data_IF_122843975256
#
_entry.id   IF_122843975256
#
_cell.length_a   1.000
_cell.length_b   1.000
_cell.length_c   1.000
_cell.angle_alpha   90.00
_cell.angle_beta   90.00
_cell.angle_gamma   90.00
#
_symmetry.space_group_name_H-M   'P 1'
#
loop_
_entity.id
_entity.type
_entity.pdbx_description
1 polymer ?
#
# COMPACT_ATOMS: atom_id res chain seq x y z
N UNK A 1 6.96 -12.13 -54.48
CA UNK A 1 7.27 -10.91 -53.59
C UNK A 1 5.72 -10.45 -52.78
N UNK A 2 5.60 -11.46 -51.44
CA UNK A 2 4.91 -11.51 -50.41
C UNK A 2 5.48 -10.11 -49.72
N UNK A 3 4.33 -9.06 -49.46
CA UNK A 3 4.94 -8.51 -48.09
C UNK A 3 3.24 -8.83 -47.27
N UNK A 4 3.98 -9.26 -46.01
CA UNK A 4 3.12 -9.23 -45.03
C UNK A 4 3.08 -8.24 -44.02
N UNK A 5 1.91 -7.36 -44.45
CA UNK A 5 1.69 -6.09 -43.85
C UNK A 5 1.50 -6.32 -42.46
N UNK A 6 2.40 -5.72 -41.55
CA UNK A 6 2.06 -5.66 -40.25
C UNK A 6 0.46 -5.27 -39.60
N UNK A 7 0.11 -6.31 -39.41
CA UNK A 7 -0.86 -6.43 -38.36
C UNK A 7 -0.37 -5.67 -37.24
N UNK A 8 -0.38 -4.26 -36.99
CA UNK A 8 -0.20 -3.49 -35.83
C UNK A 8 -2.14 -3.76 -35.14
N UNK A 9 -1.97 -4.55 -34.27
CA UNK A 9 -2.99 -4.99 -33.64
C UNK A 9 -3.14 -3.90 -32.86
N UNK A 10 -4.26 -2.48 -33.52
CA UNK A 10 -5.03 -1.36 -33.08
C UNK A 10 -4.80 -2.38 -31.38
N UNK A 11 -4.20 -1.12 -30.66
CA UNK A 11 -4.49 -1.61 -29.42
C UNK A 11 -6.00 -0.96 -29.07
N UNK A 12 -7.19 -2.03 -28.60
CA UNK A 12 -8.33 -1.44 -27.75
C UNK A 12 -8.44 -0.49 -26.99
N UNK A 13 -8.10 0.88 -27.38
CA UNK A 13 -8.21 1.64 -26.07
C UNK A 13 -9.74 2.27 -26.06
N UNK A 14 -10.15 2.24 -24.91
CA UNK A 14 -11.42 3.13 -24.58
C UNK A 14 -11.18 4.01 -23.80
N UNK A 15 -11.03 5.46 -24.32
CA UNK A 15 -10.50 6.62 -23.62
C UNK A 15 -12.27 7.01 -23.37
N UNK A 16 -11.41 7.24 -21.74
CA UNK A 16 -13.17 7.86 -21.15
C UNK A 16 -14.00 9.02 -21.43
N UNK A 17 -12.85 10.17 -22.19
CA UNK A 17 -13.53 11.16 -23.23
C UNK A 17 -14.61 10.99 -24.36
N UNK A 18 -14.39 9.90 -24.43
CA UNK A 18 -15.21 9.58 -26.06
C UNK A 18 -16.55 8.40 -25.46
N UNK A 19 -16.44 8.47 -23.76
CA UNK A 19 -17.39 7.79 -23.62
C UNK A 19 -18.43 9.05 -22.62
N UNK A 20 -17.83 10.22 -22.53
CA UNK A 20 -18.60 11.34 -21.98
C UNK A 20 -18.13 11.95 -21.08
N UNK A 21 -16.13 11.55 -19.99
CA UNK A 21 -15.95 11.90 -19.29
C UNK A 21 -15.61 13.73 -19.96
N UNK A 22 -15.76 14.98 -19.06
CA UNK A 22 -15.35 16.06 -19.21
C UNK A 22 -13.97 16.17 -18.45
N UNK A 23 -13.20 15.56 -17.72
CA UNK A 23 -12.18 15.71 -16.92
C UNK A 23 -11.32 17.19 -16.59
N UNK A 24 -12.53 18.04 -15.95
CA UNK A 24 -12.45 19.35 -15.68
C UNK A 24 -12.21 19.44 -13.91
N UNK A 25 -11.96 18.92 -13.53
CA UNK A 25 -12.01 18.92 -12.25
C UNK A 25 -13.44 19.83 -11.34
N UNK A 26 -14.36 19.53 -11.87
CA UNK A 26 -15.86 20.15 -11.44
C UNK A 26 -16.77 18.92 -11.76
N UNK A 27 -16.66 17.81 -12.77
CA UNK A 27 -17.83 17.09 -13.25
C UNK A 27 -17.28 16.17 -12.41
N UNK A 28 -18.82 15.23 -12.14
CA UNK A 28 -18.50 13.66 -11.51
C UNK A 28 -18.42 12.90 -13.11
N UNK A 29 -17.72 11.67 -13.42
CA UNK A 29 -16.67 11.42 -14.54
C UNK A 29 -17.05 10.18 -14.35
N UNK A 30 -18.08 9.40 -13.64
CA UNK A 30 -18.13 7.73 -13.06
C UNK A 30 -18.35 7.38 -13.79
N UNK A 31 -19.94 7.66 -14.44
CA UNK A 31 -20.18 7.23 -15.22
C UNK A 31 -19.71 6.91 -17.17
N UNK A 32 -19.14 7.77 -17.43
CA UNK A 32 -17.76 7.80 -18.21
C UNK A 32 -16.99 6.62 -17.96
N UNK A 33 -16.40 6.62 -16.74
CA UNK A 33 -15.57 5.17 -16.67
C UNK A 33 -16.07 4.04 -16.60
N UNK A 34 -17.59 4.16 -16.38
CA UNK A 34 -18.16 2.70 -15.89
C UNK A 34 -18.52 2.06 -17.40
N UNK A 35 -18.73 3.37 -18.15
CA UNK A 35 -19.45 2.78 -19.53
C UNK A 35 -18.37 2.15 -20.64
N UNK A 36 -17.20 3.02 -20.62
CA UNK A 36 -15.42 2.51 -21.06
C UNK A 36 -14.98 1.42 -20.80
N UNK A 37 -15.28 1.26 -19.08
CA UNK A 37 -14.55 0.03 -18.31
C UNK A 37 -15.21 -1.19 -19.18
N UNK A 38 -16.69 -1.19 -18.96
CA UNK A 38 -17.84 -2.03 -19.69
C UNK A 38 -17.26 -2.45 -21.06
N UNK A 39 -16.77 -1.50 -21.54
CA UNK A 39 -16.36 -1.82 -23.51
C UNK A 39 -14.95 -2.45 -23.47
N UNK A 40 -13.92 -2.40 -22.77
CA UNK A 40 -12.42 -2.54 -22.38
C UNK A 40 -12.95 -3.91 -21.99
N UNK A 41 -13.95 -4.20 -20.66
CA UNK A 41 -13.98 -5.63 -20.18
C UNK A 41 -14.38 -6.57 -21.43
N UNK A 42 -14.91 -6.28 -22.99
CA UNK A 42 -16.00 -6.81 -23.22
C UNK A 42 -14.81 -7.78 -24.25
N UNK A 43 -13.34 -7.45 -24.46
CA UNK A 43 -12.29 -7.77 -25.33
C UNK A 43 -11.13 -7.92 -25.04
N UNK A 44 -10.19 -8.87 -25.40
CA UNK A 44 -9.07 -9.19 -25.04
C UNK A 44 -7.94 -8.08 -25.00
N UNK A 45 -7.23 -8.09 -24.24
CA UNK A 45 -6.16 -6.65 -23.80
C UNK A 45 -7.13 -5.68 -24.04
N UNK A 46 -7.70 -4.95 -23.99
CA UNK A 46 -8.65 -3.96 -23.84
C UNK A 46 -7.91 -2.36 -22.99
N UNK A 47 -7.80 -1.79 -23.36
CA UNK A 47 -6.89 -0.69 -22.37
C UNK A 47 -7.96 0.50 -22.13
N UNK A 48 -8.92 0.67 -21.05
CA UNK A 48 -9.43 1.42 -20.18
C UNK A 48 -8.44 2.88 -19.79
N UNK A 49 -8.54 4.17 -20.52
CA UNK A 49 -7.52 5.33 -20.69
C UNK A 49 -8.44 6.72 -20.24
N UNK A 50 -7.81 7.13 -19.17
CA UNK A 50 -7.73 8.55 -18.44
C UNK A 50 -6.72 9.35 -19.26
N UNK A 51 -6.84 9.94 -20.12
CA UNK A 51 -5.49 10.92 -20.67
C UNK A 51 -4.94 11.69 -19.86
N UNK A 52 -4.18 11.89 -20.50
CA UNK A 52 -3.15 13.43 -19.90
C UNK A 52 -3.68 14.46 -19.98
N UNK A 53 -3.34 15.28 -19.12
CA UNK A 53 -4.26 17.11 -19.54
C UNK A 53 -5.31 16.68 -18.72
N UNK A 54 -6.36 15.60 -18.03
CA UNK A 54 -7.64 16.19 -18.01
C UNK A 54 -7.51 15.71 -15.60
N UNK A 55 -8.46 16.16 -15.90
CA UNK A 55 -8.38 15.87 -13.85
C UNK A 55 -10.07 15.33 -13.50
N UNK A 56 -10.37 14.02 -13.44
CA UNK A 56 -11.53 13.67 -13.32
C UNK A 56 -11.81 13.34 -12.44
N UNK A 57 -12.99 14.02 -11.91
CA UNK A 57 -13.62 13.77 -10.45
C UNK A 57 -14.53 12.29 -10.98
N UNK A 58 -14.11 11.64 -9.79
CA UNK A 58 -14.66 10.01 -9.77
C UNK A 58 -15.53 10.21 -7.85
N UNK A 59 -16.52 9.20 -7.88
CA UNK A 59 -16.80 9.03 -6.81
C UNK A 59 -16.62 7.88 -6.75
N UNK A 60 -17.39 7.38 -5.53
CA UNK A 60 -16.92 5.88 -4.81
C UNK A 60 -18.03 4.81 -5.79
N UNK A 61 -16.89 3.69 -6.21
CA UNK A 61 -17.45 2.94 -7.34
C UNK A 61 -16.83 1.87 -6.97
N UNK A 62 -17.60 0.53 -7.19
CA UNK A 62 -16.67 -0.66 -7.31
C UNK A 62 -16.93 -1.38 -9.24
N UNK A 63 -16.07 -1.59 -9.80
CA UNK A 63 -15.72 -2.24 -10.85
C UNK A 63 -15.59 -3.42 -10.75
N UNK A 64 -16.36 -3.86 -11.22
CA UNK A 64 -17.35 -5.57 -10.82
C UNK A 64 -16.80 -6.29 -12.12
N UNK A 65 -15.91 -7.66 -12.05
CA UNK A 65 -15.46 -8.61 -13.33
C UNK A 65 -17.19 -9.08 -13.17
N UNK A 66 -16.32 -10.45 -14.28
CA UNK A 66 -15.41 -10.81 -15.02
C UNK A 66 -15.05 -9.39 -16.44
N UNK A 67 -13.37 -9.49 -16.36
CA UNK A 67 -13.46 -9.04 -17.48
C UNK A 67 -12.86 -10.29 -18.63
N UNK A 68 -12.87 -9.85 -20.20
CA UNK A 68 -11.66 -10.82 -21.03
C UNK A 68 -10.06 -10.47 -20.05
N UNK A 69 -9.56 -11.97 -20.58
CA UNK A 69 -7.39 -11.40 -20.27
C UNK A 69 -6.91 -10.35 -20.68
N UNK A 70 -6.47 -9.69 -19.88
CA UNK A 70 -5.33 -9.02 -20.25
C UNK A 70 -5.79 -7.37 -20.46
N UNK A 71 -6.64 -6.92 -19.72
CA UNK A 71 -7.79 -5.39 -19.40
C UNK A 71 -6.56 -5.08 -18.67
N UNK A 72 -6.30 -3.70 -19.15
CA UNK A 72 -5.36 -2.61 -18.26
C UNK A 72 -6.29 -1.12 -18.10
N UNK A 73 -6.42 -0.70 -17.14
CA UNK A 73 -6.95 0.33 -16.56
C UNK A 73 -5.38 1.42 -16.38
N UNK A 74 -5.04 2.19 -17.49
CA UNK A 74 -4.09 3.66 -17.58
C UNK A 74 -4.33 4.62 -17.28
N UNK A 75 -3.99 4.80 -16.28
CA UNK A 75 -4.14 6.64 -15.33
C UNK A 75 -2.47 7.63 -15.71
N UNK A 76 -3.06 8.62 -17.34
CA UNK A 76 -2.30 9.53 -17.62
C UNK A 76 -2.43 10.78 -17.06
N UNK A 77 -3.62 10.99 -16.22
CA UNK A 77 -4.35 12.12 -15.97
C UNK A 77 -4.70 12.31 -14.58
N UNK A 78 -5.27 13.00 -14.06
CA UNK A 78 -5.38 13.01 -12.70
C UNK A 78 -6.68 12.42 -12.14
N UNK A 79 -6.97 11.81 -11.44
CA UNK A 79 -7.98 11.26 -10.45
C UNK A 79 -8.34 12.54 -9.12
N UNK A 80 -9.83 12.32 -9.22
CA UNK A 80 -9.88 13.32 -7.97
C UNK A 80 -11.14 12.67 -7.38
N UNK A 81 -10.85 12.21 -5.53
CA UNK A 81 -12.39 12.10 -5.54
C UNK A 81 -13.35 13.20 -4.72
N UNK A 82 -14.28 13.23 -4.92
CA UNK A 82 -15.31 14.14 -4.59
C UNK A 82 -14.93 14.88 -3.12
N UNK A 83 -15.24 15.54 -2.20
CA UNK A 83 -14.64 16.25 -1.11
C UNK A 83 -15.02 15.41 0.22
N UNK A 84 -14.29 14.54 -0.12
CA UNK A 84 -14.16 13.26 1.11
C UNK A 84 -15.61 12.51 1.44
N UNK A 85 -15.77 11.40 2.05
CA UNK A 85 -16.97 10.47 2.27
C UNK A 85 -18.35 11.53 2.55
N UNK A 86 -17.75 12.78 3.25
CA UNK A 86 -19.43 13.24 3.42
C UNK A 86 -19.93 14.12 2.39
N UNK A 87 -19.05 14.33 1.25
CA UNK A 87 -20.11 14.78 0.24
C UNK A 87 -20.74 13.86 -0.73
N UNK A 88 -20.31 12.30 -0.34
CA UNK A 88 -20.48 11.22 -1.46
C UNK A 88 -22.35 11.05 -0.91
N UNK A 89 -22.45 10.43 -2.51
CA UNK A 89 -23.69 10.14 -2.15
C UNK A 89 -24.05 9.27 -0.64
N UNK A 90 -25.31 9.02 -0.25
CA UNK A 90 -26.16 8.10 1.03
C UNK A 90 -25.56 6.26 1.22
N UNK A 91 -25.88 6.19 -0.69
CA UNK A 91 -25.84 5.18 -0.99
C UNK A 91 -24.59 4.45 -0.89
N UNK A 92 -23.44 5.06 -1.22
CA UNK A 92 -21.70 5.36 -1.85
C UNK A 92 -21.48 4.70 -0.51
N UNK A 93 -20.14 4.00 -0.33
CA UNK A 93 -19.39 3.59 0.60
C UNK A 93 -18.40 4.63 1.31
N UNK A 94 -18.39 4.67 2.73
CA UNK A 94 -17.64 5.98 3.15
C UNK A 94 -16.13 5.05 3.32
N UNK A 95 -16.28 3.98 3.38
CA UNK A 95 -14.93 3.40 3.63
C UNK A 95 -13.77 3.25 2.59
N UNK A 96 -14.40 2.87 1.16
CA UNK A 96 -13.69 3.06 0.11
C UNK A 96 -13.93 3.67 -1.18
N UNK A 97 -13.17 4.02 -1.66
CA UNK A 97 -13.27 4.82 -3.40
C UNK A 97 -12.97 4.46 -4.59
N UNK A 98 -11.88 3.22 -4.54
CA UNK A 98 -11.90 2.47 -5.79
C UNK A 98 -11.59 1.08 -5.80
N UNK A 99 -13.20 0.07 -6.33
CA UNK A 99 -13.01 -0.73 -5.46
C UNK A 99 -13.13 -1.75 -6.90
N UNK A 100 -11.93 -2.52 -7.32
CA UNK A 100 -12.23 -3.70 -8.38
C UNK A 100 -12.39 -5.34 -7.48
N UNK A 101 -13.55 -5.65 -7.85
CA UNK A 101 -13.95 -7.02 -7.36
C UNK A 101 -14.10 -8.17 -8.42
N UNK A 102 -14.26 -9.37 -7.90
CA UNK A 102 -13.96 -10.10 -8.52
C UNK A 102 -12.88 -10.42 -9.98
N UNK A 103 -12.06 -9.43 -10.26
CA UNK A 103 -11.83 -8.83 -11.40
C UNK A 103 -10.27 -9.95 -11.67
N UNK A 104 -9.79 -10.46 -13.14
CA UNK A 104 -9.22 -11.56 -13.11
C UNK A 104 -8.14 -11.43 -14.29
N UNK A 105 -6.97 -10.81 -14.47
CA UNK A 105 -5.96 -10.84 -15.53
C UNK A 105 -6.19 -9.16 -15.81
N UNK A 106 -6.12 -8.65 -14.79
CA UNK A 106 -5.81 -6.75 -14.85
C UNK A 106 -4.81 -6.17 -14.56
N UNK A 107 -4.30 -5.23 -15.23
CA UNK A 107 -3.08 -4.62 -14.89
C UNK A 107 -3.51 -2.91 -14.64
N UNK A 108 -3.50 -2.82 -13.45
CA UNK A 108 -3.55 -1.32 -13.14
C UNK A 108 -2.19 -0.40 -13.26
N UNK A 109 -2.18 0.41 -14.04
CA UNK A 109 -1.49 1.49 -14.10
C UNK A 109 -1.18 2.83 -14.17
N UNK A 110 -0.19 4.10 -14.16
CA UNK A 110 -0.36 5.02 -14.65
C UNK A 110 0.80 5.85 -14.24
N UNK A 111 1.17 7.25 -14.64
CA UNK A 111 2.14 7.84 -14.89
C UNK A 111 1.94 9.41 -13.93
N UNK A 112 0.96 9.98 -13.82
CA UNK A 112 0.01 11.18 -13.25
C UNK A 112 0.87 11.56 -12.13
N UNK A 113 1.11 13.06 -12.40
CA UNK A 113 1.93 14.00 -11.79
C UNK A 113 0.96 14.00 -10.36
N UNK A 114 -0.15 13.54 -9.70
CA UNK A 114 -0.78 14.03 -8.67
C UNK A 114 -2.13 12.76 -8.86
N UNK A 115 -2.36 12.00 -8.18
CA UNK A 115 -3.55 10.97 -8.22
C UNK A 115 -4.92 11.16 -7.52
N UNK A 116 -4.37 12.12 -6.46
CA UNK A 116 -5.10 12.13 -5.74
C UNK A 116 -5.34 13.18 -4.51
N UNK A 117 -6.81 14.06 -4.01
CA UNK A 117 -6.18 15.33 -3.09
C UNK A 117 -8.28 14.55 -2.52
N UNK A 118 -7.39 14.36 -1.18
CA UNK A 118 -8.95 14.08 -0.17
C UNK A 118 -8.96 15.18 0.81
N UNK A 119 -9.99 16.16 0.77
CA UNK A 119 -9.79 16.98 2.00
C UNK A 119 -11.15 16.14 3.24
N UNK A 120 -10.44 15.83 3.98
CA UNK A 120 -10.71 14.93 5.11
C UNK A 120 -10.25 15.84 6.52
N UNK A 121 -10.23 16.74 7.19
CA UNK A 121 -10.52 16.77 8.33
C UNK A 121 -11.39 16.69 9.44
N UNK A 122 -10.72 16.40 10.77
CA UNK A 122 -10.74 16.82 11.68
C UNK A 122 -8.95 16.61 12.85
N UNK A 123 -8.76 17.55 13.38
CA UNK A 123 -7.74 17.80 14.52
C UNK A 123 -7.61 16.86 15.57
N UNK A 124 -6.41 16.47 16.27
CA UNK A 124 -5.77 16.28 17.58
C UNK A 124 -6.21 17.36 18.14
N UNK A 125 -7.46 17.58 19.26
CA UNK A 125 -7.27 18.99 20.33
C UNK A 125 -6.10 18.76 21.29
N UNK A 126 -6.56 20.21 21.61
CA UNK A 126 -5.01 20.13 22.60
C UNK A 126 -5.08 19.16 23.69
N UNK A 127 -4.05 18.45 24.23
CA UNK A 127 -3.95 17.38 25.60
C UNK A 127 -4.62 15.61 24.72
N UNK A 128 -4.44 15.76 23.76
CA UNK A 128 -4.66 14.23 23.35
C UNK A 128 -5.96 13.64 23.29
N UNK A 129 -6.70 14.62 23.45
CA UNK A 129 -8.27 14.19 23.15
C UNK A 129 -8.49 13.86 21.86
N UNK A 130 -8.99 12.79 21.50
CA UNK A 130 -9.21 12.37 20.07
C UNK A 130 -11.02 13.04 20.11
N UNK A 131 -11.28 13.99 19.20
CA UNK A 131 -12.41 14.35 19.19
C UNK A 131 -12.94 13.36 17.93
N UNK A 132 -14.40 13.08 18.28
CA UNK A 132 -15.32 12.51 17.25
C UNK A 132 -14.97 12.74 15.60
N UNK A 133 -14.22 12.58 14.90
CA UNK A 133 -14.02 12.80 13.05
C UNK A 133 -15.37 12.43 12.84
N UNK A 134 -15.90 12.97 11.52
CA UNK A 134 -16.85 12.66 11.06
C UNK A 134 -16.59 11.42 9.51
N UNK A 135 -15.43 11.42 9.20
CA UNK A 135 -14.72 10.64 8.24
C UNK A 135 -14.57 9.23 8.82
N UNK A 136 -15.44 8.31 7.80
CA UNK A 136 -15.02 7.13 7.72
C UNK A 136 -13.24 6.34 7.32
N UNK A 137 -12.66 6.47 7.21
CA UNK A 137 -11.41 5.88 7.11
C UNK A 137 -11.39 4.91 5.55
N UNK A 138 -11.27 5.67 4.37
CA UNK A 138 -11.64 4.78 2.69
C UNK A 138 -10.31 4.50 2.36
N UNK A 139 -9.99 2.90 2.21
CA UNK A 139 -8.93 2.41 1.39
C UNK A 139 -9.07 3.52 -0.38
N UNK A 140 -8.29 3.94 -0.51
CA UNK A 140 -8.18 4.31 -1.80
C UNK A 140 -8.29 3.72 -2.91
N UNK A 141 -7.35 2.67 -3.11
CA UNK A 141 -7.63 1.61 -4.15
C UNK A 141 -7.52 0.24 -3.50
N UNK A 142 -8.85 -0.43 -3.74
CA UNK A 142 -9.04 -1.68 -3.30
C UNK A 142 -9.39 -2.78 -4.44
N UNK A 143 -8.51 -4.00 -4.15
CA UNK A 143 -8.61 -5.18 -4.62
C UNK A 143 -9.21 -6.54 -3.56
N UNK A 144 -10.91 -6.67 -4.27
CA UNK A 144 -11.44 -7.53 -3.66
C UNK A 144 -11.72 -9.08 -4.14
N UNK A 145 -11.32 -9.97 -3.50
CA UNK A 145 -12.00 -11.37 -4.32
C UNK A 145 -11.54 -11.55 -5.54
N UNK A 146 -10.29 -11.17 -6.16
CA UNK A 146 -9.95 -10.73 -7.28
C UNK A 146 -9.07 -11.65 -7.49
N UNK A 147 -8.04 -11.90 -8.89
CA UNK A 147 -7.04 -12.87 -9.32
C UNK A 147 -5.92 -12.60 -10.18
N UNK A 148 -4.69 -12.72 -10.20
CA UNK A 148 -3.83 -12.27 -11.12
C UNK A 148 -4.39 -10.76 -11.24
N UNK A 149 -3.61 -10.11 -10.78
CA UNK A 149 -3.44 -8.52 -10.45
C UNK A 149 -2.04 -8.14 -10.82
N UNK A 150 -1.79 -7.13 -11.82
CA UNK A 150 -0.43 -6.34 -11.66
C UNK A 150 -0.86 -5.09 -11.62
N UNK A 151 -0.62 -4.47 -10.78
CA UNK A 151 -0.36 -2.64 -10.19
C UNK A 151 1.11 -2.44 -10.68
N UNK A 152 1.17 -1.13 -11.29
CA UNK A 152 2.53 -0.17 -11.60
C UNK A 152 2.01 0.79 -11.63
N UNK A 153 2.15 1.58 -10.71
CA UNK A 153 1.86 3.08 -10.76
C UNK A 153 3.52 4.16 -10.46
N UNK A 154 3.91 4.40 -11.19
CA UNK A 154 5.04 4.97 -11.38
C UNK A 154 4.46 6.75 -10.95
N UNK A 155 4.59 7.37 -9.68
CA UNK A 155 4.41 8.73 -9.09
C UNK A 155 5.09 9.42 -9.12
N UNK A 156 5.51 10.11 -9.96
CA UNK A 156 6.79 11.35 -9.84
C UNK A 156 5.72 12.39 -9.40
N UNK A 157 6.31 12.56 -8.07
CA UNK A 157 5.39 14.15 -7.07
C UNK A 157 3.92 13.97 -6.81
N UNK A 158 3.48 12.74 -5.90
CA UNK A 158 2.01 12.96 -5.36
C UNK A 158 2.33 13.55 -4.11
N UNK A 159 1.86 14.60 -4.56
CA UNK A 159 1.70 15.85 -3.16
C UNK A 159 0.40 15.39 -2.96
N UNK A 160 0.15 14.21 -2.05
CA UNK A 160 -1.36 14.53 -1.10
C UNK A 160 -0.75 16.19 -0.11
N UNK A 161 -2.12 16.57 -0.19
CA UNK A 161 -2.63 17.60 1.20
C UNK A 161 -3.29 16.62 1.95
N UNK A 162 -3.00 15.79 2.38
CA UNK A 162 -3.68 15.12 3.48
C UNK A 162 -3.14 16.13 4.66
N UNK A 163 -3.71 16.40 5.83
CA UNK A 163 -3.49 16.76 7.01
C UNK A 163 -2.65 15.55 7.81
N UNK A 164 -1.45 15.91 8.46
CA UNK A 164 -0.69 14.89 8.94
C UNK A 164 -2.07 14.23 10.30
N UNK A 165 -2.99 14.43 10.45
CA UNK A 165 -3.64 13.72 11.23
C UNK A 165 -4.99 12.86 10.56
N UNK A 166 -5.10 12.62 8.93
CA UNK A 166 -5.89 12.09 8.67
C UNK A 166 -6.17 10.76 8.60
N UNK A 167 -7.34 10.16 9.55
CA UNK A 167 -7.42 8.53 9.71
C UNK A 167 -7.75 7.71 8.51
N UNK A 168 -7.31 6.76 8.04
CA UNK A 168 -7.52 5.80 7.49
C UNK A 168 -7.53 5.35 5.82
N UNK A 169 -6.51 6.47 5.30
CA UNK A 169 -6.88 6.16 3.75
C UNK A 169 -5.31 5.49 3.25
N UNK A 170 -5.89 4.43 3.74
CA UNK A 170 -5.38 3.07 3.30
C UNK A 170 -4.63 3.56 1.60
N UNK A 171 -3.65 3.29 0.80
CA UNK A 171 -3.41 3.57 -0.58
C UNK A 171 -3.86 2.61 -0.98
N UNK A 172 -3.17 1.16 -1.01
CA UNK A 172 -3.72 -0.27 -1.81
C UNK A 172 -3.86 -1.08 -0.63
N UNK A 173 -5.43 -1.33 -0.76
CA UNK A 173 -5.55 -2.37 -0.19
C UNK A 173 -6.23 -4.23 -0.78
N UNK A 174 -5.68 -4.84 -0.16
CA UNK A 174 -6.02 -5.98 -1.08
C UNK A 174 -6.48 -7.04 0.06
N UNK A 175 -7.81 -7.41 -0.38
CA UNK A 175 -8.40 -8.78 0.58
C UNK A 175 -8.92 -9.74 -0.64
N UNK A 176 -9.19 -11.06 0.36
CA UNK A 176 -9.15 -12.31 -0.90
C UNK A 176 -9.19 -12.67 -2.09
N UNK A 177 -7.93 -11.92 -2.89
CA UNK A 177 -6.89 -12.01 -3.81
C UNK A 177 -5.36 -12.41 -3.99
N UNK A 178 -5.73 -13.15 -5.16
CA UNK A 178 -4.54 -14.15 -5.15
C UNK A 178 -3.64 -13.73 -6.41
N UNK A 179 -2.53 -14.06 -6.59
CA UNK A 179 -1.52 -13.65 -7.89
C UNK A 179 -1.69 -11.99 -7.92
N UNK A 180 -0.96 -11.67 -6.89
CA UNK A 180 -0.79 -9.88 -6.75
C UNK A 180 0.50 -9.32 -7.21
N UNK A 181 1.09 -8.61 -8.03
CA UNK A 181 2.04 -7.89 -8.03
C UNK A 181 2.02 -6.06 -8.15
N UNK A 182 2.50 -5.43 -6.92
CA UNK A 182 2.70 -4.48 -6.96
C UNK A 182 4.08 -4.13 -7.32
N UNK A 183 4.35 -2.98 -8.29
CA UNK A 183 5.56 -2.68 -8.60
C UNK A 183 6.23 -1.22 -9.31
N UNK A 184 7.18 -0.90 -8.44
CA UNK A 184 7.83 0.30 -9.30
C UNK A 184 7.31 1.55 -8.56
N UNK A 185 6.00 1.54 -7.56
CA UNK A 185 5.26 2.25 -7.58
C UNK A 185 5.79 3.42 -6.21
N UNK A 186 5.26 4.41 -6.26
CA UNK A 186 5.70 5.53 -5.15
C UNK A 186 4.09 5.55 -5.14
N UNK A 187 3.90 5.47 -3.59
CA UNK A 187 3.04 5.65 -3.04
C UNK A 187 3.09 7.16 -1.83
N UNK A 188 1.82 8.04 -1.80
CA UNK A 188 1.52 8.68 -0.70
C UNK A 188 0.46 8.45 -0.18
N UNK A 189 0.12 8.90 1.34
CA UNK A 189 -0.97 8.30 2.06
C UNK A 189 -1.11 8.66 3.65
N UNK A 190 -2.51 8.85 4.41
CA UNK A 190 -2.03 8.91 5.50
C UNK A 190 -2.36 7.94 6.39
N UNK A 191 -2.29 6.85 6.02
CA UNK A 191 -2.28 5.65 6.78
C UNK A 191 -1.57 4.56 5.91
N UNK A 192 -2.16 3.17 5.82
CA UNK A 192 -1.01 1.71 5.53
C UNK A 192 -0.58 2.25 4.17
N UNK A 193 0.44 2.47 3.44
CA UNK A 193 0.76 2.39 2.01
C UNK A 193 0.50 1.36 1.22
N UNK A 194 0.26 0.03 2.03
CA UNK A 194 -0.16 -1.25 0.75
C UNK A 194 -0.53 -2.14 2.63
N UNK A 195 -2.02 -2.23 2.33
CA UNK A 195 -2.76 -3.29 3.08
C UNK A 195 -2.83 -4.60 2.61
N UNK A 196 -2.52 -5.63 3.29
CA UNK A 196 -2.37 -7.07 2.55
C UNK A 196 -3.83 -7.34 4.04
N UNK A 197 -4.75 -7.79 3.86
CA UNK A 197 -5.94 -8.10 4.14
C UNK A 197 -6.33 -9.59 4.14
N UNK A 198 -7.00 -10.55 4.47
CA UNK A 198 -7.34 -12.01 4.76
C UNK A 198 -7.56 -12.38 3.29
N UNK A 199 -7.41 -13.60 3.12
CA UNK A 199 -7.28 -14.40 1.79
C UNK A 199 -6.88 -14.18 1.08
N UNK A 200 -5.77 -13.34 0.69
CA UNK A 200 -4.45 -13.19 0.13
C UNK A 200 -3.52 -14.15 0.03
N UNK A 201 -2.91 -14.68 -1.22
CA UNK A 201 -1.87 -15.31 -1.34
C UNK A 201 -1.29 -15.35 -2.58
N UNK A 202 0.02 -15.29 -3.40
CA UNK A 202 0.78 -15.41 -4.17
C UNK A 202 1.18 -13.64 -3.94
N UNK A 203 1.56 -13.00 -3.22
CA UNK A 203 1.01 -11.27 -3.59
C UNK A 203 3.06 -11.28 -3.45
N UNK A 204 3.22 -10.11 -4.46
CA UNK A 204 5.06 -9.74 -4.77
C UNK A 204 4.73 -8.19 -5.09
N UNK A 205 5.74 -7.74 -3.78
CA UNK A 205 5.86 -5.94 -3.81
C UNK A 205 7.25 -6.20 -4.19
N UNK A 206 7.53 -5.43 -5.15
CA UNK A 206 9.03 -4.82 -5.37
C UNK A 206 9.00 -3.48 -5.88
N UNK A 207 10.29 -2.77 -5.26
CA UNK A 207 10.44 -1.45 -5.64
C UNK A 207 9.49 -0.08 -5.35
N UNK A 208 9.16 -0.52 -4.20
CA UNK A 208 7.90 0.23 -3.61
C UNK A 208 8.36 1.67 -2.94
N UNK A 209 8.29 2.63 -2.88
CA UNK A 209 8.59 3.89 -2.03
C UNK A 209 6.97 3.99 -1.20
N UNK A 210 7.39 4.19 -0.07
CA UNK A 210 6.21 5.00 0.58
C UNK A 210 6.75 6.15 0.99
N UNK A 211 5.84 7.34 0.47
CA UNK A 211 6.17 9.00 0.99
C UNK A 211 5.09 9.60 1.63
N UNK A 212 5.70 10.30 2.52
CA UNK A 212 4.80 11.19 3.27
C UNK A 212 4.95 12.70 3.48
N UNK A 213 4.24 13.03 2.41
CA UNK A 213 4.81 14.43 1.91
C UNK A 213 4.98 15.68 3.22
N UNK A 214 3.95 15.01 4.59
CA UNK A 214 3.86 16.24 5.32
C UNK A 214 4.27 15.41 6.85
N UNK A 215 5.01 14.11 6.67
CA UNK A 215 5.54 13.43 7.54
C UNK A 215 4.68 12.73 8.30
N UNK A 216 4.61 11.72 9.70
CA UNK A 216 3.47 11.23 10.03
C UNK A 216 3.68 12.04 11.87
N UNK A 217 2.48 12.30 12.23
CA UNK A 217 2.23 13.05 13.14
C UNK A 217 1.39 12.66 14.20
N UNK A 218 1.45 12.48 15.64
CA UNK A 218 0.46 11.89 16.59
C UNK A 218 -0.54 10.85 15.94
N UNK A 219 0.50 10.09 15.73
CA UNK A 219 -0.30 8.71 14.99
C UNK A 219 -0.10 7.44 15.72
N UNK A 220 -0.96 6.62 16.12
CA UNK A 220 -0.38 4.85 16.67
C UNK A 220 0.70 4.21 15.41
N UNK A 221 0.89 4.45 14.01
CA UNK A 221 1.55 3.92 13.82
C UNK A 221 2.88 4.52 12.66
N UNK A 222 3.58 4.52 12.60
CA UNK A 222 5.05 5.02 11.66
C UNK A 222 4.66 3.79 10.38
N UNK A 223 5.73 3.92 9.82
CA UNK A 223 6.09 2.42 8.44
C UNK A 223 5.25 1.41 9.09
N UNK A 224 4.81 0.13 8.44
CA UNK A 224 3.95 -0.98 8.66
C UNK A 224 3.90 -1.47 7.84
N UNK A 225 4.36 -2.74 8.02
CA UNK A 225 4.29 -4.33 7.18
C UNK A 225 3.39 -5.23 8.06
N UNK A 226 2.45 -5.58 7.97
CA UNK A 226 1.54 -6.51 8.41
C UNK A 226 0.96 -7.26 7.50
N UNK A 227 1.20 -8.45 8.51
CA UNK A 227 1.07 -10.29 7.29
C UNK A 227 0.01 -11.15 8.43
N UNK A 228 -0.65 -11.95 8.22
CA UNK A 228 -1.55 -12.78 8.81
C UNK A 228 -0.63 -14.45 9.07
N UNK A 229 -0.97 -15.08 9.82
CA UNK A 229 -0.18 -16.05 9.63
C UNK A 229 -1.01 -16.91 8.79
N UNK A 230 -0.45 -18.06 8.37
CA UNK A 230 -0.67 -18.85 7.17
C UNK A 230 -0.86 -18.38 5.82
N UNK A 231 -0.46 -17.25 5.70
CA UNK A 231 -0.08 -16.62 4.59
C UNK A 231 0.55 -17.16 3.44
N UNK A 232 0.87 -16.98 2.28
CA UNK A 232 2.24 -17.36 1.05
C UNK A 232 1.86 -16.41 -0.26
N UNK A 233 3.14 -16.27 -0.06
CA UNK A 233 4.07 -15.16 -0.99
C UNK A 233 4.88 -14.39 -0.38
N UNK A 234 5.50 -13.19 -0.87
CA UNK A 234 7.22 -12.54 -0.54
C UNK A 234 6.85 -11.17 -1.17
N UNK A 235 6.94 -10.26 -0.01
CA UNK A 235 7.25 -8.61 -0.09
C UNK A 235 9.01 -8.59 -0.44
N UNK A 236 9.22 -8.32 -1.20
CA UNK A 236 10.48 -8.21 -1.64
C UNK A 236 11.08 -6.47 -1.69
N UNK A 237 12.41 -6.51 -1.37
CA UNK A 237 12.33 -4.52 -2.03
C UNK A 237 11.54 -3.62 -2.01
N UNK A 238 10.97 -3.11 -0.81
CA UNK A 238 10.07 -2.28 0.17
C UNK A 238 11.31 -1.55 0.52
N UNK A 239 11.11 -0.06 0.26
CA UNK A 239 12.09 0.88 0.63
C UNK A 239 11.20 1.99 1.42
N UNK A 240 11.60 2.42 2.79
CA UNK A 240 10.94 3.45 3.48
C UNK A 240 12.06 4.61 3.54
N UNK A 241 11.19 5.52 2.84
CA UNK A 241 12.80 6.39 2.62
C UNK A 241 12.49 8.15 2.80
N UNK A 242 13.25 8.52 3.94
CA UNK A 242 12.94 10.56 4.22
C UNK A 242 11.73 10.69 4.83
N UNK A 243 11.29 9.93 5.92
CA UNK A 243 10.21 10.40 6.61
C UNK A 243 10.10 10.80 7.74
N UNK A 244 9.51 12.01 8.07
CA UNK A 244 9.79 12.48 9.64
C UNK A 244 8.09 12.22 10.35
N UNK A 245 8.63 11.94 11.70
CA UNK A 245 7.95 11.44 13.44
C UNK A 245 7.76 12.66 13.57
N UNK A 246 6.56 12.71 14.54
CA UNK A 246 6.17 13.41 15.31
C UNK A 246 5.33 12.70 16.39
N UNK A 247 5.51 12.18 17.75
CA UNK A 247 4.78 11.93 18.51
C UNK A 247 3.86 10.19 18.07
N UNK A 248 4.92 9.61 17.61
CA UNK A 248 4.10 8.50 16.53
C UNK A 248 4.39 7.63 17.75
N UNK A 249 3.84 6.34 18.53
CA UNK A 249 3.50 5.29 18.40
C UNK A 249 4.43 3.59 18.15
N UNK A 250 4.38 3.56 17.28
CA UNK A 250 4.55 2.51 16.67
C UNK A 250 5.40 3.16 15.76
N UNK A 251 6.53 3.30 15.58
CA UNK A 251 6.92 4.04 14.02
C UNK A 251 7.61 3.91 13.02
N UNK A 252 8.70 2.36 13.74
CA UNK A 252 9.21 1.02 12.40
C UNK A 252 8.26 -0.44 13.00
N UNK A 253 7.15 -0.67 12.31
CA UNK A 253 6.82 -2.13 12.57
C UNK A 253 6.54 -3.17 11.19
N UNK A 254 6.99 -4.45 11.37
CA UNK A 254 6.79 -5.66 11.08
C UNK A 254 6.39 -6.29 11.97
N UNK A 255 4.65 -6.95 11.62
CA UNK A 255 4.13 -7.93 12.39
C UNK A 255 3.43 -8.78 11.66
N UNK A 256 3.58 -9.73 11.24
CA UNK A 256 3.72 -11.25 10.83
C UNK A 256 2.42 -11.98 11.84
N UNK A 257 1.96 -11.41 12.78
CA UNK A 257 1.24 -12.19 13.97
C UNK A 257 -0.26 -11.36 14.20
N UNK A 258 -0.26 -10.58 12.90
CA UNK A 258 -1.43 -9.18 12.81
C UNK A 258 -2.96 -10.00 13.13
N UNK A 259 -3.92 -9.44 13.62
CA UNK A 259 -5.18 -9.95 13.80
C UNK A 259 -5.52 -11.47 14.18
N UNK A 260 -4.53 -12.36 14.43
CA UNK A 260 -4.43 -13.40 15.10
C UNK A 260 -5.46 -13.17 16.64
N UNK A 261 -6.30 -13.51 16.61
CA UNK A 261 -7.58 -13.79 18.38
C UNK A 261 -7.39 -15.71 17.92
N UNK A 262 -6.45 -16.36 18.88
CA UNK A 262 -6.56 -17.82 18.49
C UNK A 262 -6.75 -18.85 17.62
N UNK A 263 -5.60 -18.29 16.80
CA UNK A 263 -5.05 -19.29 15.16
C UNK A 263 -4.49 -20.49 15.83
N UNK A 264 -4.39 -21.08 15.03
CA UNK A 264 -3.25 -22.15 15.43
C UNK A 264 -1.85 -21.87 14.95
N UNK A 265 -0.69 -22.57 15.12
CA UNK A 265 0.25 -22.21 14.69
C UNK A 265 0.71 -23.03 13.32
N UNK A 266 0.89 -22.00 12.35
CA UNK A 266 1.11 -22.12 11.04
C UNK A 266 2.20 -22.31 10.41
N UNK A 267 2.83 -22.79 9.62
CA UNK A 267 4.21 -23.46 9.22
C UNK A 267 4.49 -22.62 7.95
N UNK A 268 3.12 -22.11 7.13
CA UNK A 268 3.47 -20.97 5.78
C UNK A 268 3.20 -19.31 6.74
N UNK A 269 4.24 -18.48 5.88
CA UNK A 269 4.07 -17.35 6.29
C UNK A 269 4.42 -16.88 4.72
N UNK A 270 4.08 -15.27 4.89
CA UNK A 270 5.12 -14.61 3.67
C UNK A 270 6.33 -14.16 4.10
N UNK A 271 6.94 -14.62 2.76
CA UNK A 271 8.77 -13.80 3.06
C UNK A 271 8.56 -12.55 3.13
N UNK A 272 9.44 -12.21 3.74
CA UNK A 272 10.04 -10.31 3.88
C UNK A 272 11.05 -10.54 3.91
N UNK A 273 11.61 -9.75 2.82
CA UNK A 273 12.97 -9.71 2.37
C UNK A 273 13.31 -8.33 1.91
N UNK A 274 14.58 -7.87 2.10
CA UNK A 274 15.25 -6.97 1.01
C UNK A 274 14.20 -5.56 1.49
N UNK A 275 13.88 -5.61 2.76
CA UNK A 275 13.30 -4.02 3.38
C UNK A 275 14.48 -3.05 4.01
N UNK A 276 14.32 -1.79 3.10
CA UNK A 276 14.92 -0.18 3.81
C UNK A 276 14.57 0.04 4.11
N UNK A 277 14.78 0.68 5.60
CA UNK A 277 14.70 1.99 6.11
C UNK A 277 15.41 2.73 6.13
N UNK A 278 15.61 3.64 5.33
CA UNK A 278 16.53 5.02 5.59
C UNK A 278 15.97 6.22 5.62
N UNK A 279 16.32 7.66 6.69
CA UNK A 279 16.25 8.67 6.58
C UNK A 279 15.23 8.90 7.79
N UNK A 280 14.55 7.81 8.22
CA UNK A 280 13.40 7.91 9.00
C UNK A 280 13.43 8.77 10.84
N UNK A 281 13.38 9.87 10.57
CA UNK A 281 13.94 10.71 11.65
C UNK A 281 12.44 11.97 12.75
N UNK A 282 12.84 11.68 13.85
CA UNK A 282 11.97 12.45 14.33
C UNK A 282 10.90 12.19 16.18
N UNK A 283 10.45 11.79 16.12
CA UNK A 283 9.36 11.63 17.67
C UNK A 283 8.93 10.19 17.89
N UNK A 284 8.92 9.93 19.05
CA UNK A 284 7.61 8.80 19.27
C UNK A 284 7.27 9.02 20.56
N UNK A 285 6.34 8.51 20.65
CA UNK A 285 5.12 8.05 21.99
C UNK A 285 5.61 7.22 23.04
N UNK A 286 6.20 7.53 24.08
CA UNK A 286 7.07 6.27 24.93
C UNK A 286 6.11 5.29 25.14
N UNK A 287 4.83 5.39 24.95
CA UNK A 287 4.31 4.27 25.58
C UNK A 287 4.55 3.24 24.92
N UNK A 288 5.19 2.35 24.20
CA UNK A 288 5.84 1.13 23.42
C UNK A 288 7.37 1.64 22.67
N UNK A 289 8.03 0.28 22.68
CA UNK A 289 9.03 0.90 21.54
C UNK A 289 9.17 1.44 20.22
N UNK A 290 9.70 2.43 19.97
CA UNK A 290 9.85 2.93 18.43
C UNK A 290 9.45 1.76 17.70
N UNK A 291 10.15 0.78 17.37
CA UNK A 291 10.93 -0.32 16.18
C UNK A 291 10.65 -1.68 17.09
N UNK A 292 9.42 -2.59 16.45
CA UNK A 292 9.31 -3.66 16.41
C UNK A 292 9.41 -4.80 15.05
N UNK A 293 10.31 -5.42 15.27
CA UNK A 293 10.02 -6.52 14.07
C UNK A 293 9.64 -7.80 14.82
N UNK A 294 8.41 -8.35 14.55
CA UNK A 294 7.79 -9.30 15.08
C UNK A 294 7.48 -10.67 13.84
N UNK A 295 8.38 -11.28 13.17
CA UNK A 295 8.58 -12.09 12.21
C UNK A 295 8.14 -13.62 12.45
N UNK A 296 7.82 -14.39 11.66
CA UNK A 296 7.55 -15.45 11.50
C UNK A 296 7.60 -17.18 12.07
N UNK A 297 7.85 -17.42 13.47
CA UNK A 297 8.98 -18.27 13.66
C UNK A 297 9.50 -19.28 12.99
N UNK A 298 8.53 -20.16 11.40
CA UNK A 298 8.49 -20.48 10.47
C UNK A 298 9.92 -19.84 9.23
N UNK A 299 9.52 -18.83 9.88
CA UNK A 299 10.44 -17.71 8.03
C UNK A 299 10.98 -16.84 8.49
N UNK A 300 12.39 -16.48 8.67
CA UNK A 300 12.68 -14.97 9.04
C UNK A 300 12.20 -13.57 8.10
N UNK A 301 11.66 -12.65 8.57
CA UNK A 301 12.34 -11.85 8.13
C UNK A 301 13.97 -11.68 7.81
N UNK A 302 14.34 -11.20 6.19
CA UNK A 302 15.92 -11.42 5.97
C UNK A 302 15.99 -10.24 4.89
N UNK A 303 17.20 -9.48 5.33
CA UNK A 303 17.98 -7.89 4.41
C UNK A 303 17.39 -6.93 4.78
N UNK A 304 16.47 -7.15 6.11
CA UNK A 304 16.64 -5.70 6.65
C UNK A 304 18.04 -4.65 6.66
N UNK A 305 17.49 -3.07 5.81
CA UNK A 305 18.60 -2.41 6.30
C UNK A 305 17.82 -1.41 6.78
N UNK A 306 18.60 -0.58 7.83
CA UNK A 306 18.57 0.90 8.64
C UNK A 306 19.59 0.87 8.52
N UNK A 307 19.20 2.25 7.87
CA UNK A 307 20.00 4.04 7.72
C UNK A 307 19.52 5.24 7.76
N UNK A 308 20.38 5.98 8.77
CA UNK A 308 20.07 7.55 9.17
C UNK A 308 18.45 7.18 10.07
N UNK A 309 18.42 6.50 10.53
CA UNK A 309 17.49 6.27 11.34
C UNK A 309 17.45 7.43 13.20
N UNK A 310 16.95 8.03 13.47
CA UNK A 310 16.84 9.08 14.68
C UNK A 310 15.38 9.09 15.36
N UNK A 311 14.63 8.30 16.24
CA UNK A 311 13.17 8.56 16.94
C UNK A 311 13.92 8.72 18.27
N UNK A 312 13.58 10.22 18.66
CA UNK A 312 13.53 10.33 20.06
C UNK A 312 12.38 10.60 20.73
N UNK A 313 12.23 10.44 22.26
CA UNK A 313 11.09 10.44 23.35
C UNK A 313 10.12 11.84 22.61
N UNK A 314 9.14 11.42 22.45
CA UNK A 314 8.54 12.64 22.06
C UNK A 314 8.07 13.70 23.24
N UNK A 315 8.24 13.08 24.74
CA UNK A 315 7.86 13.69 26.28
C UNK A 315 8.48 12.56 26.73
N UNK A 316 9.34 13.02 28.16
CA UNK A 316 9.72 11.78 28.77
C UNK A 316 11.41 11.40 28.44
N UNK A 317 11.62 10.18 29.33
CA UNK A 317 12.82 9.92 28.83
C UNK A 317 12.42 8.72 28.42
N UNK A 318 13.80 7.94 27.55
CA UNK A 318 13.78 6.59 26.75
C UNK A 318 13.10 5.19 27.20
N UNK A 319 12.15 5.14 26.90
CA UNK A 319 11.43 3.66 27.30
C UNK A 319 11.78 2.84 25.97
N UNK A 320 11.87 1.51 26.74
CA UNK A 320 11.89 0.32 25.92
C UNK A 320 13.36 0.13 24.94
N UNK A 321 14.04 -1.22 25.30
CA UNK A 321 14.43 -1.37 23.43
C UNK A 321 13.58 -1.74 22.59
N UNK A 322 14.37 -1.83 20.92
CA UNK A 322 13.71 -2.11 20.10
C UNK A 322 13.26 -3.82 20.63
N UNK A 323 12.12 -3.99 19.99
CA UNK A 323 12.21 -5.05 19.70
C UNK A 323 12.08 -6.10 18.31
N UNK A 324 12.80 -6.90 18.77
CA UNK A 324 13.23 -8.33 17.15
C UNK A 324 12.69 -9.46 17.19
N UNK A 325 12.19 -10.26 16.67
CA UNK A 325 12.00 -11.55 16.70
C UNK A 325 12.09 -12.58 15.44
N UNK A 326 12.97 -13.08 14.97
CA UNK A 326 13.30 -13.69 14.25
C UNK A 326 13.28 -12.80 12.55
N UNK A 327 14.30 -11.90 12.85
CA UNK A 327 14.50 -10.28 12.05
C UNK A 327 15.82 -10.48 11.82
N UNK A 328 16.54 -10.70 10.97
CA UNK A 328 17.72 -10.57 10.30
C UNK A 328 17.91 -9.35 9.30
N UNK A 329 19.41 -9.01 9.66
CA UNK A 329 19.60 -7.73 8.85
C UNK A 329 20.71 -6.70 9.59
N UNK A 330 20.83 -5.35 8.38
CA UNK A 330 21.83 -4.54 9.05
C UNK A 330 21.71 -3.22 9.29
N UNK A 331 22.41 -2.84 10.73
CA UNK A 331 22.33 -0.75 10.52
C UNK A 331 23.81 -0.53 10.05
N UNK A 332 23.36 0.26 9.08
CA UNK A 332 24.51 0.86 8.01
C UNK A 332 25.02 2.22 8.97
N UNK A 333 24.29 2.66 9.12
CA UNK A 333 24.78 3.60 10.35
C UNK A 333 24.10 3.45 12.11
N UNK A 334 24.74 4.19 12.60
CA UNK A 334 24.51 4.17 13.89
C UNK A 334 22.95 4.45 14.32
N UNK A 335 21.50 3.87 14.85
CA UNK A 335 20.27 4.12 14.66
C UNK A 335 20.39 4.80 16.48
N UNK A 336 19.04 5.47 16.79
CA UNK A 336 18.70 6.32 17.43
C UNK A 336 17.27 5.30 17.82
N UNK A 337 16.33 4.86 18.91
CA UNK A 337 17.47 3.40 19.63
C UNK A 337 18.61 2.82 18.87
N UNK A 338 18.93 2.38 19.62
CA UNK A 338 19.97 0.86 19.01
C UNK A 338 19.26 -0.16 19.10
N UNK A 339 19.17 -0.74 17.83
CA UNK A 339 18.89 -2.07 17.90
C UNK A 339 19.17 -3.14 17.77
N UNK A 340 19.54 -3.77 19.27
CA UNK A 340 20.90 -4.59 19.43
C UNK A 340 19.92 -5.97 19.72
N UNK A 341 18.38 -5.95 19.26
CA UNK A 341 17.64 -7.66 18.81
C UNK A 341 17.82 -7.95 17.24
N UNK A 342 18.39 -7.00 16.53
CA UNK A 342 18.44 -7.27 14.81
C UNK A 342 19.57 -8.46 14.72
N UNK A 343 19.24 -9.36 14.17
CA UNK A 343 20.40 -10.06 14.34
C UNK A 343 20.98 -10.42 12.52
N UNK A 344 22.55 -10.35 12.46
CA UNK A 344 22.96 -10.57 11.37
C UNK A 344 23.11 -11.78 10.73
N UNK A 345 23.50 -11.36 9.69
CA UNK A 345 23.39 -13.05 8.74
C UNK A 345 22.64 -13.76 8.12
N UNK A 346 22.35 -14.78 7.95
CA UNK A 346 21.03 -15.24 7.45
C UNK A 346 20.52 -16.33 8.59
N UNK A 347 19.43 -16.80 8.41
CA UNK A 347 18.97 -17.85 9.44
C UNK A 347 19.47 -18.80 9.37
N UNK A 348 19.84 -19.68 10.41
CA UNK A 348 20.51 -21.06 10.36
C UNK A 348 19.71 -21.93 10.08
N UNK A 349 19.32 -22.56 8.92
CA UNK A 349 18.80 -23.74 8.23
C UNK A 349 19.04 -24.75 8.80
N UNK A 350 17.96 -25.42 9.53
CA UNK A 350 18.18 -26.58 10.63
C UNK A 350 19.11 -27.92 9.17
N UNK A 351 19.93 -27.52 8.74
CA UNK A 351 20.39 -28.88 8.65
C UNK A 351 20.07 -29.88 8.60
N UNK A 352 19.44 -30.73 8.89
CA UNK A 352 19.07 -32.06 9.58
C UNK A 352 20.39 -32.93 9.36
N UNK A 353 21.36 -32.82 9.93
CA UNK A 353 22.55 -33.45 10.30
C UNK A 353 22.15 -34.69 11.29
N UNK A 354 21.30 -35.26 10.56
CA UNK A 354 20.92 -37.06 10.60
C UNK A 354 21.93 -37.50 9.67
N UNK A 355 23.15 -37.42 10.69
CA UNK A 355 24.07 -38.95 10.51
C UNK A 355 23.92 -39.79 10.84
N UNK A 356 23.42 -40.70 9.67
CA UNK A 356 22.75 -41.98 9.66
C UNK A 356 24.67 -42.60 9.93
N UNK A 357 24.78 -43.29 11.23
CA UNK A 357 25.47 -43.98 11.41
C UNK A 357 24.91 -45.09 11.99
N UNK A 358 25.13 -45.93 11.07
CA UNK A 358 25.07 -47.93 11.18
C UNK A 358 25.42 -48.36 10.08
#
# INVERSE_FOLDING_TARGET
MYDPQNFISESCIFDVTSFGAVGNCSTDDIDAFRAARKAACAVESGVLLAPADYTFIIRSTIFSGPCKPGVVFQVDGVLVALDGPDCWPKSDSLHQWLVFYLVDGMTFTGNGAKWWELPCKPHRGPHGTTLPGKCGSPGLIRFFMSSNIVVRVLVENLSLNSPAHSPNTDGIHIADTKSVGIYNSIIANGDDCISIGPGCSDVDIEGVTCEHSHGIRNSDNGVRIKTWQGGSGSVTGVSFENIEMENVRNCIIIDQYYSCKGCQNETSSIYVNNVSYKGIKGTYDVRSPPIHFACSDAIACTNLTLSEVELLPADGEMVDDPYCWNAYGTQETLTIPTITCLLDGEPQLLSEDINYFC
#
